data_IF_858771036165
#
_entry.id   IF_858771036165
#
_cell.length_a   1.000
_cell.length_b   1.000
_cell.length_c   1.000
_cell.angle_alpha   90.00
_cell.angle_beta   90.00
_cell.angle_gamma   90.00
#
_symmetry.space_group_name_H-M   'P 1'
#
loop_
_entity.id
_entity.type
_entity.pdbx_description
1 polymer ?
#
# COMPACT_ATOMS: atom_id res chain seq x y z
N UNK A 1 -20.99 -11.51 -2.00
CA UNK A 1 -19.77 -11.14 -1.54
C UNK A 1 -19.55 -11.34 0.29
N UNK A 2 -18.49 -12.35 0.26
CA UNK A 2 -18.56 -12.47 2.01
C UNK A 2 -17.20 -11.02 2.52
N UNK A 3 -17.36 -11.14 4.06
CA UNK A 3 -16.97 -10.10 4.88
C UNK A 3 -15.48 -10.07 4.05
N UNK A 4 -15.03 -11.35 4.13
CA UNK A 4 -13.27 -11.27 3.88
C UNK A 4 -12.71 -11.22 2.30
N UNK A 5 -14.17 -11.40 1.37
CA UNK A 5 -13.73 -10.86 0.24
C UNK A 5 -13.87 -9.47 -0.04
N UNK A 6 -14.82 -8.77 0.61
CA UNK A 6 -14.63 -7.21 0.91
C UNK A 6 -13.62 -6.50 1.50
N UNK A 7 -12.84 -7.19 2.58
CA UNK A 7 -12.16 -6.51 3.12
C UNK A 7 -10.32 -6.54 2.42
N UNK A 8 -10.45 -7.85 1.34
CA UNK A 8 -9.54 -8.13 0.48
C UNK A 8 -9.49 -7.21 -0.41
N UNK A 9 -10.91 -6.65 -0.83
CA UNK A 9 -11.09 -5.79 -1.83
C UNK A 9 -10.32 -4.44 -1.42
N UNK A 10 -10.83 -4.01 -0.27
CA UNK A 10 -9.97 -3.00 0.72
C UNK A 10 -9.02 -2.36 0.32
N UNK A 11 -8.36 -3.93 1.06
CA UNK A 11 -6.95 -3.55 1.26
C UNK A 11 -5.67 -3.83 -0.34
N UNK A 12 -6.44 -3.84 -1.37
CA UNK A 12 -5.94 -4.13 -2.58
C UNK A 12 -5.94 -2.79 -3.11
N UNK A 13 -7.14 -2.15 -2.96
CA UNK A 13 -7.22 -0.64 -3.61
C UNK A 13 -5.95 0.48 -2.97
N UNK A 14 -5.91 -0.06 -1.23
CA UNK A 14 -4.64 0.75 -0.74
C UNK A 14 -3.72 0.65 -0.71
N UNK A 15 -3.45 -0.28 -1.05
CA UNK A 15 -2.13 -1.21 -2.10
C UNK A 15 -1.57 -0.31 -3.08
N UNK A 16 -2.70 -0.15 -3.74
CA UNK A 16 -2.49 0.35 -5.43
C UNK A 16 -2.39 1.93 -4.99
N UNK A 17 -3.15 3.00 -4.69
CA UNK A 17 -2.85 3.97 -4.47
C UNK A 17 -1.63 4.31 -3.74
N UNK A 18 -0.87 3.30 -2.36
CA UNK A 18 0.25 3.76 -1.57
C UNK A 18 1.68 3.30 -2.95
N UNK A 19 1.48 2.46 -3.85
CA UNK A 19 2.18 2.13 -4.87
C UNK A 19 1.91 3.54 -6.38
N UNK A 20 0.81 3.99 -6.44
CA UNK A 20 1.05 4.97 -7.29
C UNK A 20 1.58 6.19 -6.42
N UNK A 21 1.18 6.71 -5.05
CA UNK A 21 2.13 7.80 -4.06
C UNK A 21 3.49 7.80 -4.29
N UNK A 22 3.84 6.43 -4.17
CA UNK A 22 5.29 5.99 -4.11
C UNK A 22 6.54 6.39 -5.19
N UNK A 23 5.55 5.46 -6.72
CA UNK A 23 6.06 6.21 -7.92
C UNK A 23 5.86 7.70 -8.50
N UNK A 24 4.90 8.03 -7.99
CA UNK A 24 5.26 9.86 -8.22
C UNK A 24 6.23 10.29 -7.32
N UNK A 25 6.15 9.89 -6.52
CA UNK A 25 7.06 10.23 -5.61
C UNK A 25 8.66 9.97 -5.83
N UNK A 26 8.80 8.60 -6.10
CA UNK A 26 10.38 9.04 -6.94
C UNK A 26 10.30 9.36 -8.28
N UNK A 27 9.25 9.47 -9.10
CA UNK A 27 9.47 10.62 -10.38
C UNK A 27 9.43 12.17 -10.48
N UNK A 28 8.72 12.76 -9.20
CA UNK A 28 8.64 13.71 -8.99
C UNK A 28 10.71 14.51 -8.83
N UNK A 29 10.69 14.74 -9.89
CA UNK A 29 12.12 15.68 -9.72
C UNK A 29 12.35 16.40 -8.66
N UNK A 30 11.21 17.19 -7.84
CA UNK A 30 11.41 17.83 -6.54
C UNK A 30 11.61 16.25 -5.45
N UNK A 31 12.78 16.58 -5.19
CA UNK A 31 12.83 15.73 -3.43
C UNK A 31 12.00 15.33 -2.64
N UNK A 32 11.57 14.49 -3.31
CA UNK A 32 10.11 14.16 -2.11
C UNK A 32 10.60 13.10 -1.00
N UNK A 33 10.53 14.43 0.25
CA UNK A 33 11.36 13.72 1.37
C UNK A 33 11.45 12.47 1.17
N UNK A 34 12.49 12.32 1.65
CA UNK A 34 13.22 10.62 1.77
C UNK A 34 12.26 9.92 3.17
N UNK A 35 11.90 10.65 3.91
CA UNK A 35 11.22 10.37 5.54
C UNK A 35 9.33 9.66 4.88
N UNK A 36 9.09 10.92 3.91
CA UNK A 36 8.17 10.37 3.28
C UNK A 36 7.68 9.05 2.23
N UNK A 37 8.69 8.93 1.22
CA UNK A 37 8.59 7.35 0.71
C UNK A 37 9.19 6.52 1.82
N UNK A 38 10.21 6.92 2.59
CA UNK A 38 9.90 5.87 3.66
C UNK A 38 8.98 5.36 4.09
N UNK A 39 7.93 6.26 4.72
CA UNK A 39 6.57 5.80 5.29
C UNK A 39 5.82 5.42 4.48
N UNK A 40 5.57 5.21 3.49
CA UNK A 40 4.55 5.25 1.91
C UNK A 40 5.27 3.63 1.78
N UNK A 41 6.66 3.35 1.83
CA UNK A 41 6.83 2.19 2.22
C UNK A 41 7.14 1.24 3.08
N UNK A 42 6.76 1.51 4.59
CA UNK A 42 6.59 0.83 5.56
C UNK A 42 4.56 0.47 5.72
N UNK A 43 4.43 1.64 5.42
CA UNK A 43 2.98 1.45 5.06
C UNK A 43 2.16 0.05 3.80
N UNK A 44 3.08 0.33 2.60
CA UNK A 44 2.93 -0.52 1.74
C UNK A 44 3.27 -1.94 2.07
N UNK A 45 3.86 -1.84 3.24
CA UNK A 45 4.53 -3.29 3.79
C UNK A 45 3.30 -4.15 4.79
N UNK A 46 2.91 -3.07 5.77
CA UNK A 46 1.62 -3.42 6.81
C UNK A 46 0.60 -3.61 5.70
N UNK A 47 0.17 -3.07 4.83
CA UNK A 47 -1.06 -3.57 4.05
C UNK A 47 -0.71 -4.71 3.45
N UNK A 48 0.43 -5.40 2.53
CA UNK A 48 1.14 -6.37 2.09
C UNK A 48 0.33 -8.07 3.24
N UNK A 49 1.28 -7.36 4.22
CA UNK A 49 1.03 -8.33 5.44
C UNK A 49 -0.53 -8.43 5.77
N UNK A 50 -1.19 -7.77 5.98
CA UNK A 50 -2.71 -7.99 6.25
C UNK A 50 -3.39 -8.49 5.27
N UNK A 51 -3.17 -8.25 3.88
CA UNK A 51 -3.59 -8.74 2.90
C UNK A 51 -3.28 -10.40 2.88
N UNK A 52 -1.89 -10.93 3.07
CA UNK A 52 -1.33 -12.27 3.52
C UNK A 52 -2.34 -13.14 4.31
N UNK A 53 -2.28 -12.58 5.49
CA UNK A 53 -2.97 -13.22 6.79
C UNK A 53 -4.19 -13.22 6.44
N UNK A 54 -4.90 -12.52 5.53
CA UNK A 54 -6.52 -12.86 4.81
C UNK A 54 -6.33 -13.66 3.95
N UNK A 55 -5.58 -13.62 3.13
CA UNK A 55 -5.13 -15.26 2.63
C UNK A 55 -5.32 -16.63 2.89
N UNK A 56 -4.48 -16.14 4.64
CA UNK A 56 -3.71 -17.68 5.30
C UNK A 56 -5.61 -18.06 5.79
N UNK A 57 -6.22 -17.17 5.86
CA UNK A 57 -7.36 -17.51 6.60
C UNK A 57 -8.87 -18.01 5.60
#
# INVERSE_FOLDING_TARGET
MTEISYKKKQIKSEIEQLRKELNEGYNSKDTLDNKKLLRISMELDNKINKLMQLQRK
#
